data_IF_404507179913
#
_entry.id   IF_404507179913
#
_cell.length_a   1.000
_cell.length_b   1.000
_cell.length_c   1.000
_cell.angle_alpha   90.00
_cell.angle_beta   90.00
_cell.angle_gamma   90.00
#
_symmetry.space_group_name_H-M   'P 1'
#
loop_
_entity.id
_entity.type
_entity.pdbx_description
1 polymer ?
#
# COMPACT_ATOMS: atom_id res chain seq x y z
N UNK A 1 27.10 -28.79 -38.58
CA UNK A 1 25.64 -28.37 -38.79
C UNK A 1 24.88 -28.47 -37.94
N UNK A 2 24.90 -28.48 -36.51
CA UNK A 2 24.40 -28.57 -34.69
C UNK A 2 24.86 -27.76 -34.36
N UNK A 3 25.62 -26.45 -34.46
CA UNK A 3 25.55 -25.47 -33.27
C UNK A 3 25.19 -24.28 -33.60
N UNK A 4 24.66 -24.13 -34.60
CA UNK A 4 23.68 -22.86 -35.06
C UNK A 4 22.55 -22.93 -34.51
N UNK A 5 22.02 -24.20 -34.44
CA UNK A 5 20.66 -24.02 -33.94
C UNK A 5 20.53 -23.75 -32.09
N UNK A 6 21.62 -24.22 -31.68
CA UNK A 6 21.28 -24.28 -29.91
C UNK A 6 21.25 -22.22 -29.63
N UNK A 7 22.27 -21.27 -30.52
CA UNK A 7 22.80 -20.19 -30.20
C UNK A 7 21.16 -19.54 -30.83
N UNK A 8 20.47 -19.50 -31.26
CA UNK A 8 19.33 -19.34 -31.88
C UNK A 8 18.10 -19.52 -31.26
N UNK A 9 18.25 -20.38 -29.83
CA UNK A 9 17.03 -20.58 -28.91
C UNK A 9 17.03 -20.17 -27.96
N UNK A 10 18.74 -19.90 -26.98
CA UNK A 10 19.02 -19.28 -26.27
C UNK A 10 18.82 -17.59 -26.37
N UNK A 11 19.20 -17.14 -27.61
CA UNK A 11 18.78 -15.51 -27.93
C UNK A 11 16.98 -15.21 -28.00
N UNK A 12 16.31 -16.08 -28.61
CA UNK A 12 15.26 -16.23 -28.65
C UNK A 12 14.02 -16.18 -27.02
N UNK A 13 14.52 -17.03 -25.84
CA UNK A 13 14.57 -16.80 -24.85
C UNK A 13 14.56 -15.79 -24.02
N UNK A 14 16.19 -15.15 -24.24
CA UNK A 14 16.40 -13.95 -23.80
C UNK A 14 15.36 -12.54 -24.49
N UNK A 15 14.78 -12.78 -25.29
CA UNK A 15 13.95 -11.74 -26.51
C UNK A 15 12.92 -11.84 -25.94
N UNK A 16 11.72 -13.11 -24.87
CA UNK A 16 10.68 -12.82 -24.56
C UNK A 16 10.57 -12.97 -23.40
N UNK A 17 11.75 -12.12 -22.59
CA UNK A 17 11.44 -12.06 -21.10
C UNK A 17 10.80 -11.00 -20.57
N UNK A 18 9.80 -11.29 -19.59
CA UNK A 18 9.02 -9.89 -19.54
C UNK A 18 9.33 -8.93 -19.04
N UNK A 19 10.52 -9.48 -17.87
CA UNK A 19 11.28 -7.91 -17.27
C UNK A 19 12.24 -7.07 -18.51
N UNK A 20 12.28 -7.73 -19.53
CA UNK A 20 13.32 -7.52 -20.78
C UNK A 20 13.04 -6.45 -21.50
N UNK A 21 11.13 -6.63 -21.64
CA UNK A 21 10.08 -5.84 -22.29
C UNK A 21 9.47 -4.67 -21.58
N UNK A 22 9.72 -4.49 -20.07
CA UNK A 22 9.43 -3.82 -19.22
C UNK A 22 10.84 -2.74 -19.42
N UNK A 23 11.76 -3.10 -19.24
CA UNK A 23 13.19 -2.27 -18.98
C UNK A 23 13.08 -1.31 -20.51
N UNK A 24 12.40 -2.03 -21.58
CA UNK A 24 12.85 -1.50 -22.76
C UNK A 24 11.69 0.09 -23.07
N UNK A 25 10.90 -0.74 -22.50
CA UNK A 25 9.88 0.16 -22.51
C UNK A 25 10.07 1.57 -21.88
N UNK A 26 10.33 1.42 -20.40
CA UNK A 26 10.79 2.49 -19.83
C UNK A 26 12.30 3.01 -19.54
N UNK A 27 13.39 2.55 -20.94
CA UNK A 27 14.78 2.63 -20.89
C UNK A 27 14.92 4.47 -20.68
N UNK A 28 14.15 5.74 -20.73
CA UNK A 28 14.37 6.98 -20.72
C UNK A 28 14.16 6.99 -19.52
N UNK A 29 13.33 6.84 -18.91
CA UNK A 29 12.48 6.77 -16.93
C UNK A 29 14.02 6.48 -16.58
N UNK A 30 14.53 5.24 -16.65
CA UNK A 30 15.08 4.57 -15.89
C UNK A 30 16.61 5.61 -16.48
N UNK A 31 16.92 5.99 -17.38
CA UNK A 31 18.13 6.85 -17.71
C UNK A 31 18.09 7.81 -16.68
N UNK A 32 17.03 8.89 -16.69
CA UNK A 32 16.55 9.98 -15.76
C UNK A 32 17.20 9.67 -14.51
N UNK A 33 16.43 8.67 -13.96
CA UNK A 33 16.19 8.39 -12.73
C UNK A 33 17.76 7.77 -12.12
N UNK A 34 18.59 7.52 -13.04
CA UNK A 34 20.29 7.13 -12.59
C UNK A 34 20.63 8.48 -12.79
N UNK A 35 20.15 9.50 -13.74
CA UNK A 35 21.21 10.73 -13.85
C UNK A 35 20.86 11.64 -12.32
N UNK A 36 19.62 11.72 -12.48
CA UNK A 36 19.53 12.12 -10.92
C UNK A 36 20.00 11.74 -9.58
N UNK A 37 20.04 10.69 -9.64
CA UNK A 37 20.74 9.60 -8.51
C UNK A 37 22.40 9.57 -8.35
N UNK A 38 23.07 10.12 -9.98
CA UNK A 38 24.39 10.13 -10.31
C UNK A 38 24.42 12.10 -9.58
N UNK A 39 23.89 12.62 -10.26
CA UNK A 39 24.18 14.21 -9.60
C UNK A 39 23.97 13.99 -8.34
N UNK A 40 22.90 13.66 -7.59
CA UNK A 40 22.73 14.00 -6.28
C UNK A 40 23.63 13.75 -5.55
N UNK A 41 24.01 12.27 -5.67
CA UNK A 41 25.42 11.43 -5.33
C UNK A 41 26.80 12.62 -5.17
N UNK A 42 26.80 13.15 -6.78
CA UNK A 42 28.06 13.87 -6.67
C UNK A 42 27.58 15.45 -5.88
N UNK A 43 26.52 15.92 -5.29
CA UNK A 43 26.31 16.98 -4.63
C UNK A 43 26.71 16.81 -3.64
N UNK A 44 26.30 15.84 -2.93
CA UNK A 44 26.24 15.34 -1.26
C UNK A 44 26.88 14.15 -0.96
N UNK A 45 27.70 14.24 -0.42
CA UNK A 45 28.27 13.05 0.66
C UNK A 45 27.26 12.03 1.41
N UNK A 46 26.18 12.49 1.72
CA UNK A 46 25.27 12.40 1.89
C UNK A 46 24.50 10.68 1.58
N UNK A 47 24.03 11.34 0.40
CA UNK A 47 22.88 10.37 -0.37
C UNK A 47 23.11 8.91 -0.26
N UNK A 48 24.41 8.51 -0.32
CA UNK A 48 25.00 6.99 -0.59
C UNK A 48 24.87 6.24 0.98
N UNK A 49 25.01 7.35 2.12
CA UNK A 49 24.93 6.93 3.31
C UNK A 49 24.43 5.52 3.79
N UNK A 50 24.51 4.71 4.49
CA UNK A 50 23.38 3.80 5.06
C UNK A 50 22.63 4.51 5.51
N UNK A 51 22.64 5.23 6.47
CA UNK A 51 21.49 6.39 7.55
C UNK A 51 20.69 6.71 6.14
N UNK A 52 21.22 6.95 5.30
CA UNK A 52 20.01 7.72 4.01
C UNK A 52 19.18 6.33 3.41
N UNK A 53 19.83 5.55 3.08
CA UNK A 53 19.64 3.97 2.23
C UNK A 53 18.71 3.60 3.49
N UNK A 54 18.21 3.53 4.47
CA UNK A 54 17.66 2.75 5.80
C UNK A 54 16.26 3.81 5.42
N UNK A 55 16.47 5.24 5.52
CA UNK A 55 15.39 6.16 5.33
C UNK A 55 14.58 5.54 4.51
N UNK A 56 15.80 6.22 3.30
CA UNK A 56 14.51 5.24 2.05
C UNK A 56 13.79 4.51 2.25
N UNK A 57 14.39 3.01 2.61
CA UNK A 57 13.64 2.06 2.85
C UNK A 57 12.22 1.86 3.13
N UNK A 58 12.43 2.67 4.82
CA UNK A 58 11.24 2.91 5.24
C UNK A 58 10.49 3.95 4.63
N UNK A 59 10.53 4.53 4.21
CA UNK A 59 9.61 5.32 3.39
C UNK A 59 8.92 4.36 2.26
N UNK A 60 9.72 3.83 1.74
CA UNK A 60 9.10 2.93 0.70
C UNK A 60 8.59 2.13 1.38
N UNK A 61 8.79 1.36 2.26
CA UNK A 61 8.05 0.40 3.15
C UNK A 61 6.21 1.04 3.28
N UNK A 62 6.35 2.23 3.85
CA UNK A 62 5.27 2.70 4.26
C UNK A 62 4.09 3.23 3.13
N UNK A 63 4.60 3.31 2.58
CA UNK A 63 4.56 3.91 0.31
C UNK A 63 3.59 2.47 0.07
N UNK A 64 4.81 1.42 0.04
CA UNK A 64 4.09 0.06 -0.15
C UNK A 64 3.00 -0.46 0.30
N UNK A 65 3.05 -0.42 1.43
CA UNK A 65 1.54 -0.49 2.26
C UNK A 65 0.31 -0.24 1.66
N UNK A 66 0.32 1.17 1.87
CA UNK A 66 -0.92 1.66 1.03
C UNK A 66 -0.66 1.72 -0.29
N UNK A 67 0.11 1.29 -1.60
CA UNK A 67 -0.30 1.05 -2.53
C UNK A 67 -0.50 -0.36 -2.91
N UNK A 68 -0.37 -1.21 -1.85
CA UNK A 68 -0.88 -2.65 -2.16
C UNK A 68 -2.83 -2.53 -1.36
N UNK A 69 -3.13 -2.12 -0.46
CA UNK A 69 -5.00 -1.48 -0.72
C UNK A 69 -4.95 -1.09 -2.02
N UNK A 70 -4.32 -0.10 -2.40
CA UNK A 70 -4.80 0.99 -3.66
C UNK A 70 -4.75 0.12 -4.64
N UNK A 71 -4.08 -1.20 -4.74
CA UNK A 71 -4.17 -1.49 -6.28
C UNK A 71 -5.66 -2.31 -6.24
N UNK A 72 -6.04 -3.00 -5.09
CA UNK A 72 -7.49 -3.88 -5.05
C UNK A 72 -8.45 -2.84 -5.49
N UNK A 73 -8.59 -1.70 -5.43
CA UNK A 73 -9.43 -0.06 -5.47
C UNK A 73 -9.07 0.08 -6.98
N UNK A 74 -7.84 0.20 -7.34
CA UNK A 74 -7.61 0.30 -8.63
C UNK A 74 -8.17 -0.35 -9.72
N UNK A 75 -7.43 -1.71 -9.45
CA UNK A 75 -7.67 -2.82 -10.62
C UNK A 75 -10.20 -2.81 -10.72
N UNK A 76 -10.54 -2.29 -9.25
CA UNK A 76 -12.25 -2.31 -9.85
C UNK A 76 -12.30 -1.59 -10.19
N UNK A 77 -11.83 -0.71 -10.54
CA UNK A 77 -12.01 1.00 -11.54
C UNK A 77 -12.03 2.29 -10.65
N UNK A 78 -11.97 1.75 -9.19
CA UNK A 78 -12.18 2.91 -8.67
C UNK A 78 -10.98 4.04 -8.13
N UNK A 79 -11.01 5.12 -7.35
CA UNK A 79 -10.51 5.70 -7.05
C UNK A 79 -10.55 6.12 -5.14
N UNK A 80 -9.64 5.85 -4.60
CA UNK A 80 -9.63 6.13 -3.45
C UNK A 80 -8.86 7.35 -2.61
N UNK A 81 -9.34 8.33 -2.42
CA UNK A 81 -9.21 9.49 -2.01
C UNK A 81 -8.66 9.58 -0.58
N UNK A 82 -8.99 9.25 0.53
CA UNK A 82 -9.15 9.02 1.92
C UNK A 82 -7.98 7.97 2.64
N UNK A 83 -7.58 7.30 1.95
CA UNK A 83 -6.16 6.59 2.25
C UNK A 83 -4.99 7.16 3.51
N UNK A 84 -4.41 8.30 2.91
CA UNK A 84 -3.87 9.12 3.76
C UNK A 84 -4.41 9.66 5.04
N UNK A 85 -5.07 10.15 4.38
CA UNK A 85 -6.27 10.63 5.94
C UNK A 85 -6.74 9.85 6.95
N UNK A 86 -7.09 8.17 6.55
CA UNK A 86 -7.88 7.04 7.23
C UNK A 86 -6.31 7.11 8.34
N UNK A 87 -5.03 6.77 7.63
CA UNK A 87 -4.16 5.88 8.20
C UNK A 87 -3.36 7.18 9.43
N UNK A 88 -3.81 8.97 8.96
CA UNK A 88 -3.54 9.81 9.63
C UNK A 88 -4.23 9.30 11.32
N UNK A 89 -5.71 9.73 10.58
CA UNK A 89 -6.66 9.41 11.69
C UNK A 89 -6.32 7.96 12.82
N UNK A 90 -6.27 6.76 12.44
CA UNK A 90 -5.66 5.68 12.97
C UNK A 90 -4.77 5.88 14.07
N UNK A 91 -4.00 5.69 12.89
CA UNK A 91 -2.78 6.07 14.24
C UNK A 91 -2.68 7.14 14.97
N UNK A 92 -3.16 8.22 14.65
CA UNK A 92 -3.32 9.63 15.87
C UNK A 92 -3.89 8.63 16.90
N UNK A 93 -5.29 8.39 16.43
CA UNK A 93 -6.11 7.70 17.60
C UNK A 93 -5.24 6.60 18.82
N UNK A 94 -4.42 5.57 17.17
CA UNK A 94 -3.33 4.03 18.04
C UNK A 94 -2.62 5.39 19.40
N UNK A 95 -1.92 6.25 18.94
CA UNK A 95 -1.13 6.87 19.86
C UNK A 95 -2.09 7.71 20.92
N UNK A 96 -2.82 8.67 20.59
CA UNK A 96 -3.65 8.73 21.84
C UNK A 96 -3.95 7.69 22.58
N UNK A 97 -4.57 6.47 22.45
CA UNK A 97 -5.45 5.46 23.16
C UNK A 97 -4.49 4.92 23.71
N UNK A 98 -2.70 5.03 23.80
CA UNK A 98 -1.43 4.55 24.23
C UNK A 98 -1.48 5.70 25.46
N UNK A 99 -0.60 6.54 24.84
CA UNK A 99 -0.39 8.07 26.02
C UNK A 99 -1.35 8.99 26.52
N UNK A 100 -2.77 8.79 25.95
CA UNK A 100 -3.55 9.63 26.92
C UNK A 100 -4.54 8.97 27.72
N UNK A 101 -5.07 7.68 27.22
CA UNK A 101 -5.72 6.83 27.82
C UNK A 101 -4.85 5.43 28.56
N UNK A 102 -3.72 5.42 28.58
CA UNK A 102 -2.85 4.01 28.95
C UNK A 102 -3.56 3.14 28.85
N UNK A 103 -3.83 2.84 27.79
CA UNK A 103 -4.15 1.42 27.17
C UNK A 103 -3.21 0.29 26.45
N UNK A 104 -3.12 -0.99 27.17
CA UNK A 104 -1.90 -2.03 26.46
C UNK A 104 -1.85 -1.88 25.04
N UNK A 105 -0.44 -2.23 24.52
CA UNK A 105 -0.12 -1.85 23.15
C UNK A 105 -0.95 -2.51 22.51
N UNK A 106 -1.43 -3.81 22.30
CA UNK A 106 -1.81 -4.84 21.54
C UNK A 106 -3.59 -4.57 21.65
N UNK A 107 -4.24 -3.90 22.38
CA UNK A 107 -6.03 -3.19 22.48
C UNK A 107 -5.52 -1.53 21.64
N UNK A 108 -4.71 -0.93 21.60
CA UNK A 108 -4.75 0.16 21.29
C UNK A 108 -4.33 0.06 19.70
N UNK A 109 -3.30 -0.93 19.57
CA UNK A 109 -3.41 -1.33 18.05
C UNK A 109 -4.65 -1.70 17.39
N UNK A 110 -5.17 -2.91 17.69
CA UNK A 110 -6.84 -3.15 17.50
C UNK A 110 -7.98 -2.15 17.48
N UNK A 111 -7.77 -1.63 18.11
CA UNK A 111 -8.55 -0.47 18.33
C UNK A 111 -8.12 0.82 16.96
N UNK A 112 -7.07 1.12 17.04
CA UNK A 112 -6.88 1.85 15.56
C UNK A 112 -6.99 1.24 14.53
N UNK A 113 -6.84 0.08 14.41
CA UNK A 113 -7.22 -0.61 12.97
C UNK A 113 -8.27 -1.07 12.80
N UNK A 114 -9.36 -0.86 14.06
CA UNK A 114 -10.67 -1.14 13.62
C UNK A 114 -11.46 0.30 13.24
N UNK A 115 -10.71 1.23 13.96
CA UNK A 115 -11.04 2.93 13.51
C UNK A 115 -10.87 3.20 11.71
N UNK A 116 -9.96 2.51 11.46
CA UNK A 116 -9.52 2.49 10.19
C UNK A 116 -10.34 1.95 9.20
N UNK A 117 -10.51 0.64 9.85
CA UNK A 117 -11.57 -0.54 8.85
C UNK A 117 -12.99 0.08 8.69
N UNK A 118 -13.03 0.68 10.05
CA UNK A 118 -14.61 1.38 9.96
C UNK A 118 -14.64 2.49 9.29
N UNK A 119 -14.06 3.23 9.02
CA UNK A 119 -14.01 4.58 8.13
C UNK A 119 -14.21 3.86 6.68
N UNK A 120 -13.15 2.86 6.24
CA UNK A 120 -13.23 2.43 5.24
C UNK A 120 -14.29 1.50 4.74
N UNK A 121 -15.37 0.88 6.07
CA UNK A 121 -16.27 -0.01 5.53
C UNK A 121 -17.23 0.84 5.34
N UNK A 122 -17.47 2.28 5.93
CA UNK A 122 -18.78 3.59 5.86
C UNK A 122 -18.44 3.79 4.31
N UNK A 123 -17.19 4.49 3.85
CA UNK A 123 -16.86 4.54 2.27
C UNK A 123 -17.77 3.65 1.28
N UNK A 124 -16.77 2.54 1.48
CA UNK A 124 -17.33 1.54 0.88
C UNK A 124 -18.73 1.05 0.63
N UNK A 125 -19.63 0.89 1.57
CA UNK A 125 -20.82 0.43 1.87
C UNK A 125 -21.77 1.44 1.04
N UNK A 126 -21.06 2.89 1.54
CA UNK A 126 -22.19 4.12 1.09
C UNK A 126 -21.91 3.98 -0.22
N UNK A 127 -20.61 3.50 -1.39
CA UNK A 127 -20.35 3.79 -2.76
C UNK A 127 -21.28 2.55 -3.08
N UNK A 128 -20.82 1.34 -2.77
CA UNK A 128 -21.63 0.36 -3.38
C UNK A 128 -23.00 0.12 -3.19
N UNK A 129 -23.87 0.79 -2.15
CA UNK A 129 -25.10 0.41 -2.48
C UNK A 129 -26.04 1.77 -2.68
N UNK A 130 -25.55 2.90 -2.81
CA UNK A 130 -26.07 4.51 -3.41
C UNK A 130 -25.66 4.69 -4.53
N UNK A 131 -24.81 3.86 -5.52
CA UNK A 131 -23.76 4.33 -6.56
C UNK A 131 -23.58 5.37 -6.75
N UNK A 132 -23.01 6.06 -6.14
CA UNK A 132 -22.39 7.50 -5.92
C UNK A 132 -20.83 7.06 -6.28
N UNK A 133 -20.31 8.11 -6.93
CA UNK A 133 -18.97 7.98 -7.34
C UNK A 133 -17.82 7.78 -6.35
N UNK A 134 -16.78 6.67 -6.45
CA UNK A 134 -15.99 6.66 -5.46
C UNK A 134 -15.18 7.69 -4.51
N UNK A 135 -14.59 8.50 -5.70
CA UNK A 135 -14.17 9.79 -4.93
C UNK A 135 -14.88 10.79 -4.48
N UNK A 136 -15.98 10.98 -4.75
CA UNK A 136 -16.59 11.88 -3.89
C UNK A 136 -17.06 10.96 -3.13
N UNK A 137 -17.46 9.97 -2.50
CA UNK A 137 -17.43 9.38 -1.04
C UNK A 137 -16.32 9.55 -0.22
N UNK A 138 -15.12 9.18 -0.98
CA UNK A 138 -13.49 8.85 -0.79
C UNK A 138 -12.97 10.17 -0.17
N UNK A 139 -13.61 11.44 -1.35
CA UNK A 139 -13.00 12.66 -0.72
C UNK A 139 -13.62 13.25 0.54
N UNK A 140 -14.90 12.95 0.99
CA UNK A 140 -15.88 13.25 2.02
C UNK A 140 -15.15 12.70 3.27
N UNK A 141 -14.71 11.46 2.89
CA UNK A 141 -13.86 10.84 4.10
C UNK A 141 -12.68 11.20 4.75
N UNK A 142 -11.96 11.80 3.57
CA UNK A 142 -10.61 12.17 3.37
C UNK A 142 -10.24 13.61 4.47
N UNK A 143 -11.53 13.68 4.37
CA UNK A 143 -11.85 15.92 5.24
C UNK A 143 -12.53 15.38 6.35
N UNK A 144 -12.99 13.91 6.89
CA UNK A 144 -13.67 13.97 8.12
C UNK A 144 -12.61 12.99 8.65
N UNK A 145 -11.93 12.31 7.96
CA UNK A 145 -10.77 11.39 8.96
C UNK A 145 -9.69 12.47 9.70
N UNK A 146 -9.69 13.75 8.45
CA UNK A 146 -8.33 14.61 9.05
C UNK A 146 -8.45 15.60 9.89
N UNK A 147 -10.48 16.08 10.03
CA UNK A 147 -10.75 16.99 10.49
C UNK A 147 -10.81 15.73 12.19
N UNK A 148 -10.95 14.63 12.05
CA UNK A 148 -11.05 13.78 13.42
C UNK A 148 -9.39 13.60 14.42
N UNK A 149 -8.35 13.58 12.82
CA UNK A 149 -7.54 13.23 13.69
C UNK A 149 -6.79 14.89 14.12
N UNK A 150 -6.89 15.88 13.45
CA UNK A 150 -6.83 17.21 13.76
C UNK A 150 -7.25 18.01 15.47
N UNK A 151 -8.49 17.48 15.34
CA UNK A 151 -9.48 17.90 16.64
C UNK A 151 -8.85 17.18 17.46
N UNK A 152 -8.96 15.55 17.85
CA UNK A 152 -7.91 15.20 18.65
C UNK A 152 -6.76 15.16 19.25
N UNK A 153 -5.94 15.90 18.46
CA UNK A 153 -4.98 16.22 18.98
C UNK A 153 -4.26 17.79 18.81
N UNK A 154 -5.25 18.59 18.81
CA UNK A 154 -5.42 19.64 18.75
C UNK A 154 -4.61 20.70 18.21
N UNK A 155 -4.47 19.97 17.11
CA UNK A 155 -3.20 20.42 15.77
C UNK A 155 -1.63 20.45 16.31
N UNK A 156 -1.38 19.38 17.55
CA UNK A 156 -0.11 19.41 18.01
C UNK A 156 0.75 17.64 17.99
N UNK A 157 1.44 17.79 17.78
CA UNK A 157 2.51 16.55 17.85
C UNK A 157 2.19 15.01 19.10
N UNK A 158 1.46 14.33 19.02
CA UNK A 158 1.91 13.44 20.05
C UNK A 158 2.97 12.65 19.64
N UNK A 159 4.08 12.94 21.31
CA UNK A 159 5.20 12.36 21.56
C UNK A 159 5.14 10.72 21.78
N UNK A 160 5.41 9.72 20.94
CA UNK A 160 5.54 8.52 21.60
C UNK A 160 6.40 7.77 22.32
N UNK A 161 5.94 7.75 23.70
CA UNK A 161 7.31 6.96 24.66
C UNK A 161 7.29 5.50 24.85
N UNK A 162 6.07 4.62 24.20
CA UNK A 162 5.90 3.39 24.45
C UNK A 162 7.62 2.82 23.87
N UNK A 163 8.27 2.12 24.15
CA UNK A 163 9.16 1.32 23.75
C UNK A 163 9.31 0.39 22.59
N UNK A 164 8.07 -0.19 23.07
CA UNK A 164 7.68 -1.57 22.05
C UNK A 164 6.75 -1.06 20.70
N UNK A 165 6.18 0.27 20.96
CA UNK A 165 5.59 0.62 19.78
C UNK A 165 6.44 0.92 18.88
N UNK A 166 7.25 1.69 19.55
CA UNK A 166 8.75 2.69 18.74
C UNK A 166 9.57 1.60 18.15
N UNK A 167 10.11 0.52 18.62
CA UNK A 167 10.66 -0.68 18.48
C UNK A 167 9.57 -1.27 16.99
N UNK A 168 8.47 -1.84 16.43
CA UNK A 168 7.67 -1.94 16.42
C UNK A 168 7.67 -1.32 14.70
N UNK A 169 8.14 -0.19 15.11
CA UNK A 169 7.61 0.92 13.46
C UNK A 169 9.37 1.45 13.12
N UNK A 170 10.37 1.20 14.05
CA UNK A 170 11.43 1.66 13.76
C UNK A 170 12.81 0.55 14.01
N UNK A 171 12.19 -0.93 14.91
CA UNK A 171 13.37 -1.55 14.96
C UNK A 171 14.27 -1.84 13.45
N UNK A 172 14.79 -3.18 14.11
CA UNK A 172 15.54 -3.84 13.22
C UNK A 172 15.68 -5.50 13.26
N UNK A 173 15.67 -6.21 12.42
CA UNK A 173 15.79 -7.45 12.22
C UNK A 173 17.61 -7.79 12.28
N UNK A 174 17.94 -8.63 12.84
CA UNK A 174 19.48 -9.25 13.15
C UNK A 174 20.18 -7.60 12.96
N UNK A 175 19.99 -6.48 13.77
CA UNK A 175 20.51 -5.54 13.76
C UNK A 175 20.45 -4.76 12.83
N UNK A 176 20.32 -4.84 11.04
CA UNK A 176 20.67 -4.76 9.57
C UNK A 176 19.32 -4.41 9.17
N UNK A 177 18.42 -5.07 9.15
CA UNK A 177 16.95 -5.07 7.82
C UNK A 177 15.85 -4.23 8.91
N UNK A 178 15.37 -3.03 8.60
CA UNK A 178 14.82 -2.61 9.43
C UNK A 178 13.05 -3.26 9.22
N UNK A 179 12.72 -3.37 10.61
CA UNK A 179 11.64 -4.33 10.27
C UNK A 179 10.45 -3.64 9.25
N UNK A 180 10.00 -2.66 8.95
CA UNK A 180 8.67 -2.21 8.17
C UNK A 180 9.67 -2.48 6.94
N UNK A 181 10.75 -3.12 6.55
CA UNK A 181 10.77 -3.69 5.19
C UNK A 181 10.57 -4.95 5.17
N UNK A 182 10.53 -5.61 6.33
CA UNK A 182 10.32 -7.18 6.55
C UNK A 182 9.32 -7.43 6.70
N UNK A 183 8.05 -6.22 7.40
CA UNK A 183 6.64 -6.32 7.04
C UNK A 183 5.82 -6.40 5.73
N UNK A 184 6.88 -5.23 4.85
CA UNK A 184 6.53 -4.91 3.30
C UNK A 184 6.88 -5.92 2.58
N UNK A 185 7.87 -6.89 2.87
CA UNK A 185 8.08 -8.10 2.00
C UNK A 185 7.35 -9.38 2.47
N UNK A 186 6.72 -9.84 3.73
CA UNK A 186 5.93 -10.52 4.21
C UNK A 186 4.47 -9.71 3.27
N UNK A 187 4.11 -8.70 3.54
CA UNK A 187 2.61 -8.30 2.89
C UNK A 187 2.77 -8.63 1.33
N UNK A 188 3.29 -8.06 0.65
CA UNK A 188 4.06 -8.41 -0.96
C UNK A 188 3.27 -9.78 -1.07
N UNK A 189 4.19 -10.52 -0.33
CA UNK A 189 4.27 -11.96 -0.63
C UNK A 189 2.40 -12.20 -0.29
N UNK A 190 1.94 -12.13 0.97
CA UNK A 190 1.18 -12.51 0.68
C UNK A 190 -0.52 -11.99 -0.25
N UNK A 191 -0.40 -10.68 -0.54
CA UNK A 191 -1.30 -9.82 -1.67
C UNK A 191 -1.20 -10.40 -2.73
N UNK A 192 0.27 -10.92 -3.39
CA UNK A 192 0.12 -11.64 -4.37
C UNK A 192 -0.33 -12.69 -4.20
N UNK A 193 -0.59 -13.59 -3.56
CA UNK A 193 -0.90 -15.11 -3.52
C UNK A 193 -2.57 -14.59 -3.54
N UNK A 194 -3.00 -13.69 -2.79
CA UNK A 194 -4.16 -13.44 -2.28
C UNK A 194 -4.94 -13.46 -3.74
N UNK A 195 -4.10 -12.31 -4.63
CA UNK A 195 -4.17 -11.83 -6.17
C UNK A 195 -4.39 -13.15 -7.12
N UNK A 196 -3.17 -13.91 -6.79
CA UNK A 196 -3.18 -14.77 -8.21
C UNK A 196 -3.55 -16.21 -7.95
N UNK A 197 -4.03 -16.71 -6.38
CA UNK A 197 -4.26 -18.03 -6.49
C UNK A 197 -5.74 -18.09 -5.32
N UNK A 198 -6.36 -16.86 -5.15
CA UNK A 198 -7.63 -16.85 -4.76
C UNK A 198 -8.97 -16.80 -5.74
N UNK A 199 -10.04 -16.94 -5.37
CA UNK A 199 -11.62 -16.75 -5.58
C UNK A 199 -11.36 -15.33 -5.90
N UNK A 200 -11.00 -14.72 -4.23
CA UNK A 200 -11.35 -13.18 -3.81
C UNK A 200 -10.22 -12.40 -5.20
N UNK A 201 -9.01 -12.86 -5.54
CA UNK A 201 -8.19 -11.90 -6.73
C UNK A 201 -8.94 -12.43 -8.29
N UNK A 202 -9.65 -13.75 -8.33
CA UNK A 202 -10.21 -13.89 -9.11
C UNK A 202 -11.22 -12.99 -9.80
N UNK A 203 -11.98 -12.89 -8.34
CA UNK A 203 -13.09 -11.47 -8.77
C UNK A 203 -12.91 -10.52 -8.98
N UNK A 204 -12.28 -9.98 -8.20
CA UNK A 204 -11.71 -8.74 -8.00
C UNK A 204 -11.36 -8.19 -9.58
N UNK A 205 -10.30 -9.18 -10.48
CA UNK A 205 -10.00 -8.79 -11.59
C UNK A 205 -11.25 -9.19 -12.48
N UNK A 206 -12.36 -10.06 -12.69
CA UNK A 206 -13.47 -10.35 -13.20
C UNK A 206 -14.51 -8.97 -13.22
N UNK A 207 -14.29 -8.49 -11.92
CA UNK A 207 -15.01 -6.99 -11.60
C UNK A 207 -14.77 -6.24 -12.79
N UNK A 208 -13.54 -5.85 -12.45
CA UNK A 208 -12.65 -4.74 -12.65
C UNK A 208 -12.89 -5.02 -14.48
N UNK A 209 -12.81 -5.83 -14.78
CA UNK A 209 -12.64 -6.34 -16.48
C UNK A 209 -13.69 -5.61 -16.92
N UNK A 210 -15.06 -6.41 -16.59
CA UNK A 210 -16.31 -6.58 -16.88
C UNK A 210 -17.75 -6.25 -15.84
N UNK A 211 -17.95 -5.85 -14.89
CA UNK A 211 -18.88 -5.74 -13.78
C UNK A 211 -19.98 -6.17 -14.00
N UNK A 212 -20.71 -6.15 -15.09
CA UNK A 212 -21.64 -6.64 -15.62
C UNK A 212 -21.97 -8.09 -16.04
N UNK A 213 -20.69 -8.47 -16.73
CA UNK A 213 -20.50 -9.53 -17.11
C UNK A 213 -20.09 -10.42 -15.96
N UNK A 214 -19.06 -9.85 -15.36
CA UNK A 214 -18.88 -10.48 -13.44
C UNK A 214 -20.42 -11.10 -12.95
N UNK A 215 -21.33 -9.46 -12.61
CA UNK A 215 -22.33 -10.28 -12.15
C UNK A 215 -23.61 -11.63 -13.26
N UNK A 216 -23.40 -11.46 -14.12
CA UNK A 216 -24.00 -12.38 -15.12
C UNK A 216 -23.59 -13.71 -14.57
N UNK A 217 -22.30 -13.97 -14.71
CA UNK A 217 -21.60 -14.70 -14.11
C UNK A 217 -21.76 -15.78 -12.73
N UNK A 218 -22.64 -14.80 -11.86
CA UNK A 218 -22.77 -15.38 -10.30
C UNK A 218 -21.55 -14.41 -9.50
N UNK A 219 -20.71 -13.40 -9.64
CA UNK A 219 -19.60 -12.75 -9.05
C UNK A 219 -20.74 -11.84 -8.52
N UNK A 220 -20.98 -11.81 -6.63
CA UNK A 220 -21.29 -10.99 -5.58
C UNK A 220 -20.91 -9.67 -6.12
N UNK A 221 -20.66 -8.92 -6.82
CA UNK A 221 -20.12 -7.73 -7.49
C UNK A 221 -20.22 -6.83 -5.92
N UNK A 222 -21.65 -6.62 -5.55
CA UNK A 222 -21.66 -5.38 -4.30
C UNK A 222 -20.91 -5.75 -3.32
N UNK A 223 -20.90 -6.95 -2.60
CA UNK A 223 -19.84 -7.67 -1.93
C UNK A 223 -18.25 -7.56 -1.87
N UNK A 224 -18.23 -7.49 -3.14
CA UNK A 224 -16.56 -7.23 -3.46
C UNK A 224 -16.24 -5.68 -3.20
N UNK A 225 -17.15 -4.75 -4.02
CA UNK A 225 -17.05 -3.66 -3.87
C UNK A 225 -16.87 -3.33 -2.27
N UNK A 226 -17.51 -3.10 -1.10
CA UNK A 226 -17.40 -3.60 -0.04
C UNK A 226 -16.31 -3.74 0.41
N UNK A 227 -15.62 -5.16 0.46
CA UNK A 227 -14.69 -5.85 0.56
C UNK A 227 -13.41 -4.46 0.69
N UNK A 228 -13.15 -4.26 -0.41
CA UNK A 228 -12.05 -3.80 -1.44
C UNK A 228 -11.67 -2.26 -0.69
N UNK A 229 -12.84 -1.11 -0.36
CA UNK A 229 -12.20 -0.36 0.31
C UNK A 229 -11.83 -0.12 1.74
N UNK A 230 -12.87 -1.11 2.40
CA UNK A 230 -12.15 -1.15 3.92
C UNK A 230 -10.63 -1.88 4.01
N UNK A 231 -10.12 -2.28 3.33
CA UNK A 231 -8.95 -3.15 3.31
C UNK A 231 -7.84 -1.76 2.87
N UNK A 232 -8.22 -0.89 2.22
CA UNK A 232 -6.98 0.04 2.51
C UNK A 232 -7.18 1.19 3.62
N UNK A 233 -7.49 0.80 4.72
CA UNK A 233 -7.39 1.33 5.55
C UNK A 233 -6.22 0.40 6.87
N UNK A 234 -5.84 -0.76 6.27
CA UNK A 234 -5.09 -1.38 7.19
C UNK A 234 -3.57 -0.67 6.71
#
# INVERSE_FOLDING_TARGET
>A
MGETKKNSKATSILKNNPLTSIVKGNIGIIVVLIIMCVAVALATDKFLTTNNIISVLRQISINTYIALGMTLIIILGHIDLSVGSIVAMSGTLTVGFIVNQGLPLGVAIVAGLLVGTAAGFISGFIVANFKVPAFIITMAMMNIASGIAYVYTGGQSTRITNKLFIEIGTGYLFNVIPLPVVYMVVLIILFSFILSKTKFGTYIYAIGGNREAARLSGVPTVSYTHLTLPTNSL
#
